data_IF_047027221582
#
_entry.id   IF_047027221582
#
_cell.length_a   1.000
_cell.length_b   1.000
_cell.length_c   1.000
_cell.angle_alpha   90.00
_cell.angle_beta   90.00
_cell.angle_gamma   90.00
#
_symmetry.space_group_name_H-M   'P 1'
#
loop_
_entity.id
_entity.type
_entity.pdbx_description
1 polymer ?
#
# COMPACT_ATOMS: atom_id res chain seq x y z
N UNK A 1 2.37 15.61 -24.74
CA UNK A 1 1.21 14.25 -24.35
C UNK A 1 1.66 13.08 -24.96
N UNK A 2 2.32 12.07 -23.83
CA UNK A 2 2.96 10.92 -24.34
C UNK A 2 1.88 9.84 -23.94
N UNK A 3 1.68 8.45 -24.20
CA UNK A 3 1.54 7.86 -23.76
C UNK A 3 2.09 6.64 -23.20
N UNK A 4 1.72 6.49 -22.03
CA UNK A 4 2.14 5.28 -20.98
C UNK A 4 1.79 4.01 -21.55
N UNK A 5 2.48 3.03 -22.08
CA UNK A 5 2.48 1.59 -22.43
C UNK A 5 2.48 0.73 -20.91
N UNK A 6 1.36 -0.28 -20.72
CA UNK A 6 0.92 -0.94 -19.44
C UNK A 6 2.57 -1.46 -19.48
N UNK A 7 3.03 -1.62 -17.80
CA UNK A 7 4.13 -2.29 -17.73
C UNK A 7 3.43 -3.61 -16.82
N UNK A 8 4.41 -4.34 -16.82
CA UNK A 8 4.40 -5.82 -16.39
C UNK A 8 4.67 -5.52 -14.89
N UNK A 9 3.36 -6.27 -15.04
CA UNK A 9 3.17 -7.03 -13.22
C UNK A 9 4.14 -7.47 -12.24
N UNK A 10 4.68 -6.90 -11.30
CA UNK A 10 5.73 -7.55 -10.50
C UNK A 10 4.96 -8.48 -8.84
N UNK A 11 5.49 -9.86 -8.39
CA UNK A 11 5.73 -9.80 -7.46
C UNK A 11 6.47 -9.17 -6.11
N UNK A 12 6.11 -8.61 -5.31
CA UNK A 12 6.90 -7.78 -3.93
C UNK A 12 7.55 -8.95 -3.28
N UNK A 13 8.24 -8.62 -2.93
CA UNK A 13 9.08 -9.12 -1.70
C UNK A 13 8.83 -9.84 -0.35
N UNK A 14 9.20 -11.38 -0.34
CA UNK A 14 8.27 -11.84 0.83
C UNK A 14 9.08 -11.36 2.13
N UNK A 15 10.00 -10.30 2.10
CA UNK A 15 10.15 -9.73 3.24
C UNK A 15 9.83 -8.40 3.85
N UNK A 16 8.65 -8.12 3.02
CA UNK A 16 7.83 -7.09 3.10
C UNK A 16 6.23 -7.02 3.53
N UNK A 17 6.00 -8.49 2.78
CA UNK A 17 4.69 -8.51 2.62
C UNK A 17 4.64 -10.35 3.35
N UNK A 18 3.42 -10.24 3.88
CA UNK A 18 2.49 -11.63 4.07
C UNK A 18 1.68 -12.26 2.69
N UNK A 19 1.75 -12.98 2.41
CA UNK A 19 1.01 -13.59 1.13
C UNK A 19 2.07 -13.05 -0.21
N UNK A 20 1.21 -13.24 -0.99
CA UNK A 20 1.85 -12.85 -2.89
C UNK A 20 1.01 -11.69 -3.11
N UNK A 21 1.35 -10.83 -2.93
CA UNK A 21 0.93 -8.92 -3.19
C UNK A 21 1.81 -8.82 -4.58
N UNK A 22 0.95 -8.68 -5.17
CA UNK A 22 1.49 -8.14 -6.53
C UNK A 22 0.91 -6.72 -7.35
N UNK A 23 1.98 -6.02 -7.33
CA UNK A 23 2.87 -4.40 -7.89
C UNK A 23 2.39 -4.33 -9.58
N UNK A 24 1.68 -3.48 -9.91
CA UNK A 24 1.81 -2.92 -11.40
C UNK A 24 1.68 -1.44 -11.53
N UNK A 25 3.26 -1.19 -11.86
CA UNK A 25 4.05 -0.25 -12.10
C UNK A 25 2.82 0.97 -13.16
N UNK A 26 2.48 1.87 -12.47
CA UNK A 26 1.38 2.95 -13.50
C UNK A 26 2.74 4.03 -14.32
N UNK A 27 2.72 4.92 -13.16
CA UNK A 27 3.78 5.93 -13.49
C UNK A 27 4.69 6.22 -12.77
N UNK A 28 5.93 6.74 -13.11
CA UNK A 28 6.93 7.77 -12.13
C UNK A 28 6.92 8.34 -12.92
N UNK A 29 7.14 9.88 -12.30
CA UNK A 29 7.43 11.08 -12.73
C UNK A 29 9.12 11.48 -12.72
N UNK A 30 9.09 11.99 -13.66
CA UNK A 30 10.53 12.85 -14.18
C UNK A 30 10.45 14.15 -14.50
N UNK A 31 11.82 14.84 -14.20
CA UNK A 31 12.07 16.25 -13.89
C UNK A 31 11.43 16.87 -12.48
N UNK A 32 10.32 17.94 -13.02
CA UNK A 32 9.73 18.02 -12.08
C UNK A 32 8.84 17.48 -11.14
N UNK A 33 8.18 16.62 -11.81
CA UNK A 33 7.34 15.69 -11.22
C UNK A 33 7.93 14.68 -10.36
N UNK A 34 7.43 14.15 -9.07
CA UNK A 34 7.91 12.83 -8.40
C UNK A 34 6.99 12.14 -8.02
N UNK A 35 5.77 12.58 -8.66
CA UNK A 35 4.70 11.41 -8.07
C UNK A 35 5.03 10.00 -8.96
N UNK A 36 4.60 9.62 -7.70
CA UNK A 36 4.55 7.80 -8.27
C UNK A 36 3.03 7.09 -8.16
N UNK A 37 3.22 5.87 -8.94
CA UNK A 37 1.74 5.11 -8.70
C UNK A 37 2.01 4.12 -9.18
N UNK A 38 1.19 3.21 -8.69
CA UNK A 38 1.31 1.51 -8.80
C UNK A 38 -0.10 1.22 -8.51
N UNK A 39 -0.69 -0.07 -9.15
CA UNK A 39 -1.61 -0.50 -8.53
C UNK A 39 -1.31 -1.76 -7.84
N UNK A 40 -1.41 -2.04 -6.69
CA UNK A 40 -1.30 -3.32 -5.67
C UNK A 40 -2.14 -4.16 -5.44
N UNK A 41 -2.39 -5.36 -5.78
CA UNK A 41 -3.49 -6.70 -5.41
C UNK A 41 -2.68 -7.01 -4.41
N UNK A 42 -3.94 -7.30 -3.26
CA UNK A 42 -4.03 -8.14 -2.56
C UNK A 42 -4.49 -9.64 -2.51
N UNK A 43 -4.45 -11.06 -2.08
CA UNK A 43 -4.90 -11.52 -2.47
C UNK A 43 -5.86 -12.07 -0.94
N UNK A 44 -6.79 -12.40 -0.36
CA UNK A 44 -7.27 -12.89 0.67
C UNK A 44 -6.13 -13.04 1.48
N UNK A 45 -6.41 -12.20 2.91
CA UNK A 45 -5.33 -12.61 3.78
C UNK A 45 -3.56 -12.08 3.54
N UNK A 46 -3.52 -11.65 2.40
CA UNK A 46 -2.39 -11.10 2.25
C UNK A 46 -1.59 -9.43 2.77
N UNK A 47 -1.09 -8.79 3.02
CA UNK A 47 -1.13 -7.45 4.02
C UNK A 47 0.52 -7.04 4.21
N UNK A 48 0.88 -6.26 3.77
CA UNK A 48 2.11 -5.39 3.94
C UNK A 48 3.03 -5.50 5.54
N UNK A 49 3.86 -5.54 5.51
CA UNK A 49 4.62 -5.33 7.38
C UNK A 49 4.41 -3.95 7.43
N UNK A 50 4.74 -3.81 8.96
CA UNK A 50 4.81 -2.09 9.39
C UNK A 50 5.61 -1.57 8.26
N UNK A 51 5.56 -0.37 7.89
CA UNK A 51 5.78 0.87 7.20
C UNK A 51 5.37 2.36 7.20
N UNK A 52 6.18 2.89 6.87
CA UNK A 52 6.48 4.27 6.32
C UNK A 52 6.81 5.00 5.32
N UNK A 53 6.22 6.14 5.10
CA UNK A 53 6.38 6.98 3.67
C UNK A 53 7.03 8.69 4.33
N UNK A 54 8.29 8.79 3.89
CA UNK A 54 8.88 10.19 4.37
C UNK A 54 7.99 11.24 3.78
N UNK A 55 7.22 11.23 2.72
CA UNK A 55 6.44 12.30 2.03
C UNK A 55 5.08 11.86 2.43
N UNK A 56 4.91 10.55 3.28
CA UNK A 56 3.15 10.23 2.95
C UNK A 56 2.88 9.48 1.55
N UNK A 57 1.53 8.71 2.17
CA UNK A 57 0.87 8.19 0.96
C UNK A 57 -0.23 8.58 0.86
N UNK A 58 -0.90 7.96 -0.32
CA UNK A 58 -2.48 8.16 -0.83
C UNK A 58 -2.46 6.57 -1.16
N UNK A 59 -3.58 5.86 -0.59
CA UNK A 59 -4.02 4.84 -1.10
C UNK A 59 -5.65 5.24 -1.34
N UNK A 60 -5.93 4.55 -2.47
CA UNK A 60 -7.37 4.71 -3.31
C UNK A 60 -7.83 3.28 -3.93
N UNK A 61 -8.95 2.71 -2.87
CA UNK A 61 -9.63 1.78 -3.13
C UNK A 61 -9.90 1.06 -4.07
N UNK A 62 -9.23 0.37 -5.03
CA UNK A 62 -10.15 0.33 -6.42
C UNK A 62 -11.56 -0.87 -6.50
N UNK A 63 -10.85 -2.06 -6.01
CA UNK A 63 -11.59 -2.98 -5.93
C UNK A 63 -11.48 -4.31 -4.55
N UNK A 64 -12.26 -4.48 -3.73
CA UNK A 64 -12.92 -5.66 -2.90
C UNK A 64 -12.82 -4.87 -1.41
N UNK A 65 -12.40 -5.64 -0.07
CA UNK A 65 -12.05 -5.02 1.02
C UNK A 65 -10.88 -5.27 1.61
N UNK A 66 -10.35 -3.70 2.39
CA UNK A 66 -9.46 -3.77 3.28
C UNK A 66 -9.16 -3.93 4.04
N UNK A 67 -7.95 -3.52 5.07
CA UNK A 67 -7.38 -2.82 6.31
C UNK A 67 -6.55 -2.18 6.41
N UNK A 68 -6.13 -0.85 7.02
CA UNK A 68 -5.55 0.21 7.16
C UNK A 68 -5.06 -0.27 8.70
N UNK A 69 -4.27 -0.20 9.22
CA UNK A 69 -3.97 0.08 10.73
C UNK A 69 -2.80 0.77 10.92
N UNK A 70 -2.63 1.62 12.28
CA UNK A 70 -1.74 2.27 12.88
C UNK A 70 -1.21 1.70 13.94
N UNK A 71 -0.40 2.51 14.67
CA UNK A 71 0.55 1.86 15.48
C UNK A 71 -0.77 2.00 17.17
N UNK A 72 -1.60 3.02 17.01
CA UNK A 72 -2.37 3.53 18.10
C UNK A 72 -2.85 2.24 18.21
N UNK A 73 -3.27 1.29 17.33
CA UNK A 73 -4.58 0.04 17.37
C UNK A 73 -5.62 0.89 16.52
N UNK A 74 -5.47 1.86 15.88
CA UNK A 74 -6.50 2.15 14.82
C UNK A 74 -6.56 1.66 13.83
N UNK A 75 -7.98 1.07 13.76
CA UNK A 75 -7.98 0.25 12.38
C UNK A 75 -9.07 0.67 11.61
N UNK A 76 -8.84 0.98 9.90
CA UNK A 76 -9.97 1.21 8.90
C UNK A 76 -10.61 0.16 8.03
N UNK A 77 -11.85 -0.15 8.11
CA UNK A 77 -12.01 -1.29 7.30
C UNK A 77 -12.63 -0.28 5.90
N UNK A 78 -11.56 -0.75 4.57
CA UNK A 78 -12.06 0.12 3.88
C UNK A 78 -12.64 -0.61 2.66
N UNK A 79 -13.39 -0.15 1.42
CA UNK A 79 -13.89 -0.86 0.27
C UNK A 79 -13.32 0.13 -0.68
N UNK A 80 -14.20 -0.78 -2.61
CA UNK A 80 -13.91 0.30 -3.47
C UNK A 80 -14.74 1.99 -3.30
N UNK A 81 -13.89 2.35 -3.75
CA UNK A 81 -14.04 4.50 -3.88
C UNK A 81 -13.67 4.97 -2.87
N UNK A 82 -13.00 4.10 -1.31
CA UNK A 82 -12.55 4.82 -0.15
C UNK A 82 -11.08 5.36 -0.71
N UNK A 83 -11.03 6.29 0.38
CA UNK A 83 -9.42 6.92 0.34
C UNK A 83 -9.19 6.96 1.69
N UNK A 84 -7.32 6.49 1.57
CA UNK A 84 -6.61 6.86 2.92
C UNK A 84 -5.52 7.64 2.64
N UNK A 85 -5.37 8.61 3.34
CA UNK A 85 -4.08 9.70 3.47
C UNK A 85 -3.43 9.26 5.01
N UNK A 86 -2.24 8.77 4.24
CA UNK A 86 -1.28 8.07 5.86
C UNK A 86 -0.27 9.21 5.30
N UNK A 87 -0.29 10.49 6.94
CA UNK A 87 1.09 11.38 6.53
C UNK A 87 2.33 10.79 6.69
N UNK A 88 2.93 11.96 6.29
CA UNK A 88 4.17 12.14 6.59
C UNK A 88 4.88 11.16 7.56
N UNK A 89 5.72 10.11 7.66
CA UNK A 89 6.65 9.28 8.78
C UNK A 89 5.57 8.75 9.63
N UNK A 90 4.19 8.50 9.44
CA UNK A 90 3.04 7.65 9.97
C UNK A 90 3.46 6.55 9.65
N UNK A 91 3.70 5.18 10.77
CA UNK A 91 3.64 4.10 10.41
C UNK A 91 2.74 3.42 10.89
N UNK A 92 2.19 2.68 9.22
CA UNK A 92 1.09 2.08 9.21
C UNK A 92 1.19 0.31 8.54
N UNK A 93 0.05 -0.02 8.33
CA UNK A 93 0.45 -1.09 7.43
C UNK A 93 -1.16 -1.22 7.08
N UNK A 94 -1.16 -2.05 5.49
CA UNK A 94 -2.73 -2.12 4.83
C UNK A 94 -2.43 -3.69 4.07
N UNK A 95 -3.98 -4.03 3.80
CA UNK A 95 -4.04 -5.51 3.36
C UNK A 95 -5.20 -5.67 3.29
N UNK A 96 -5.44 -6.95 2.48
CA UNK A 96 -6.76 -7.32 2.41
C UNK A 96 -7.80 -7.58 3.53
N UNK A 97 -8.80 -7.72 3.47
CA UNK A 97 -9.61 -8.58 4.64
C UNK A 97 -9.64 -9.89 4.47
N UNK A 98 -9.99 -11.06 5.38
CA UNK A 98 -9.33 -12.74 5.80
C UNK A 98 -10.05 -12.98 4.19
N UNK A 99 -10.99 -12.76 4.53
CA UNK A 99 -12.24 -13.64 3.68
C UNK A 99 -12.26 -12.70 2.07
N UNK A 100 -11.55 -11.91 1.77
CA UNK A 100 -11.64 -10.98 0.30
C UNK A 100 -10.60 -10.65 -0.29
N UNK A 101 -10.22 -10.61 -1.63
CA UNK A 101 -9.08 -9.33 -1.71
C UNK A 101 -9.12 -8.08 -2.05
N UNK A 102 -8.07 -7.77 -2.05
CA UNK A 102 -8.40 -5.65 -2.21
C UNK A 102 -7.29 -5.51 -2.74
N UNK A 103 -7.38 -4.20 -3.65
CA UNK A 103 -6.94 -3.84 -4.94
C UNK A 103 -6.74 -2.30 -4.74
N UNK A 104 -5.76 -1.47 -4.37
CA UNK A 104 -5.60 0.45 -4.45
C UNK A 104 -4.27 0.46 -5.34
N UNK A 105 -4.45 1.69 -5.51
CA UNK A 105 -3.95 2.74 -6.21
C UNK A 105 -2.63 3.28 -5.03
N UNK A 106 -1.79 3.36 -5.03
CA UNK A 106 -1.12 3.85 -4.19
C UNK A 106 -0.35 4.79 -4.73
N UNK A 107 -0.46 6.10 -3.81
CA UNK A 107 0.19 7.42 -4.84
C UNK A 107 0.96 7.78 -3.92
N UNK A 108 2.18 8.20 -4.32
CA UNK A 108 3.24 9.02 -3.12
C UNK A 108 4.04 9.61 -4.42
N UNK A 109 4.83 10.72 -3.79
CA UNK A 109 5.84 11.03 -3.59
C UNK A 109 7.28 10.66 -3.89
N UNK A 110 8.23 10.02 -4.94
CA UNK A 110 9.26 10.09 -4.59
C UNK A 110 10.65 11.17 -3.92
N UNK A 111 11.19 11.02 -3.46
CA UNK A 111 12.68 11.88 -2.87
C UNK A 111 13.06 13.01 -4.03
N UNK A 112 13.44 13.82 -3.39
CA UNK A 112 13.96 15.10 -4.32
C UNK A 112 15.17 14.32 -5.36
N UNK A 113 15.82 13.21 -4.69
CA UNK A 113 17.05 12.38 -5.19
C UNK A 113 16.45 11.22 -6.57
N UNK A 114 14.62 11.24 -6.46
CA UNK A 114 14.28 10.28 -7.22
C UNK A 114 13.71 8.81 -6.55
N UNK A 115 14.61 9.02 -4.97
CA UNK A 115 14.89 7.43 -4.64
C UNK A 115 13.21 7.47 -3.56
N UNK A 116 13.02 5.44 -3.43
CA UNK A 116 12.18 5.35 -3.12
C UNK A 116 11.95 5.90 -1.56
N UNK A 117 10.65 6.50 -0.74
CA UNK A 117 10.93 7.42 0.34
C UNK A 117 10.65 6.41 1.78
N UNK A 118 10.02 5.09 0.97
CA UNK A 118 9.72 3.96 2.11
C UNK A 118 11.08 3.29 3.09
N UNK A 119 10.35 3.35 4.08
CA UNK A 119 11.08 2.68 5.47
C UNK A 119 10.16 1.42 5.45
N UNK A 120 10.82 -0.03 5.64
CA UNK A 120 9.49 -0.93 5.67
C UNK A 120 10.67 -1.53 7.32
N UNK A 121 9.76 -2.20 8.47
CA UNK A 121 9.90 -2.11 9.54
C UNK A 121 9.46 -3.56 10.06
N UNK A 122 8.78 -3.35 10.99
CA UNK A 122 8.94 -5.77 11.25
C UNK A 122 7.55 -6.35 11.06
N UNK A 123 7.41 -7.40 10.33
CA UNK A 123 5.97 -7.55 9.98
C UNK A 123 4.88 -7.77 11.19
N UNK A 124 3.86 -7.57 10.65
CA UNK A 124 2.22 -7.40 11.40
C UNK A 124 2.37 -9.12 12.24
N UNK A 125 2.15 -8.83 13.44
CA UNK A 125 1.71 -10.12 13.76
C UNK A 125 0.31 -11.02 13.95
N UNK A 126 0.29 -11.74 13.35
CA UNK A 126 -0.96 -12.57 13.12
C UNK A 126 -2.18 -12.71 14.43
N UNK A 127 -1.74 -12.13 15.18
CA UNK A 127 -2.39 -11.52 16.86
C UNK A 127 -3.10 -10.24 16.14
N UNK A 128 -2.49 -9.62 15.91
CA UNK A 128 -2.76 -8.06 15.65
C UNK A 128 -3.72 -7.87 13.86
N UNK A 129 -3.54 -8.55 13.08
CA UNK A 129 -4.08 -9.14 11.90
C UNK A 129 -5.67 -9.48 12.29
N UNK A 130 -5.41 -10.89 12.78
CA UNK A 130 -6.17 -11.16 13.53
C UNK A 130 -7.64 -10.70 14.21
N UNK A 131 -7.02 -9.84 14.94
CA UNK A 131 -7.62 -8.47 16.12
C UNK A 131 -8.32 -7.14 14.84
N UNK A 132 -7.61 -6.91 14.22
CA UNK A 132 -8.16 -6.14 13.23
C UNK A 132 -9.39 -6.39 12.22
N UNK A 133 -9.95 -7.85 11.86
CA UNK A 133 -10.76 -8.46 11.03
C UNK A 133 -11.94 -7.83 12.06
N UNK A 134 -11.98 -6.88 13.11
CA UNK A 134 -13.37 -6.74 13.56
C UNK A 134 -13.31 -5.45 13.89
N UNK A 135 -12.60 -4.37 13.19
CA UNK A 135 -13.00 -3.60 12.50
C UNK A 135 -14.14 -3.17 11.44
#
# INVERSE_FOLDING_TARGET
>A
MELQHPKATILNPAAWFTGDVYLTPIYAGTGPSHMSVGLVRFPPGAHTNWHRHAVGQTLHVSEGVGLVGTRDCSVVRVRAGDTVVCPPDEEHWHGAAAATFMSHFALLETKADGSDPTTWLEPLSDEAYAAAQQA
#
